data_IF_320646803752
#
_entry.id   IF_320646803752
#
_cell.length_a   1.000
_cell.length_b   1.000
_cell.length_c   1.000
_cell.angle_alpha   90.00
_cell.angle_beta   90.00
_cell.angle_gamma   90.00
#
_symmetry.space_group_name_H-M   'P 1'
#
loop_
_entity.id
_entity.type
_entity.pdbx_description
1 polymer ?
#
# COMPACT_ATOMS: atom_id res chain seq x y z
N UNK A 1 -16.23 -39.55 0.19
CA UNK A 1 -14.71 -39.19 0.15
C UNK A 1 -14.41 -37.83 -0.51
N UNK A 2 -14.50 -36.58 -0.46
CA UNK A 2 -14.61 -35.48 -1.11
C UNK A 2 -14.35 -34.10 -0.25
N UNK A 3 -14.06 -34.46 0.72
CA UNK A 3 -13.30 -32.77 0.98
C UNK A 3 -12.15 -32.85 1.48
N UNK A 4 -11.71 -33.88 1.74
CA UNK A 4 -10.21 -33.88 1.94
C UNK A 4 -9.01 -33.32 0.60
N UNK A 5 -9.46 -33.80 -0.48
CA UNK A 5 -8.56 -33.49 -1.96
C UNK A 5 -8.49 -31.82 -1.79
N UNK A 6 -9.71 -31.13 -1.83
CA UNK A 6 -9.71 -30.07 -1.82
C UNK A 6 -9.02 -29.14 -1.09
N UNK A 7 -8.80 -29.80 -0.10
CA UNK A 7 -7.93 -28.62 1.26
C UNK A 7 -6.35 -29.03 0.67
N UNK A 8 -5.89 -30.27 -0.16
CA UNK A 8 -4.62 -30.58 -0.25
C UNK A 8 -4.25 -29.51 -1.51
N UNK A 9 -5.75 -29.66 -2.52
CA UNK A 9 -5.12 -28.70 -3.51
C UNK A 9 -4.85 -27.18 -3.22
N UNK A 10 -5.59 -26.64 -2.20
CA UNK A 10 -5.72 -25.33 -2.03
C UNK A 10 -3.71 -24.80 -1.00
N UNK A 11 -3.65 -25.93 -0.50
CA UNK A 11 -2.51 -25.57 0.20
C UNK A 11 -1.15 -25.77 -0.17
N UNK A 12 -1.07 -26.84 -1.54
CA UNK A 12 -0.10 -27.13 -2.46
C UNK A 12 0.48 -25.82 -3.25
N UNK A 13 -0.65 -24.95 -3.82
CA UNK A 13 -1.05 -24.27 -4.59
C UNK A 13 -0.39 -22.67 -3.78
N UNK A 14 -0.87 -22.31 -2.84
CA UNK A 14 -0.56 -21.85 -1.86
C UNK A 14 1.00 -21.34 -1.46
N UNK A 15 1.47 -22.97 -0.43
CA UNK A 15 2.73 -22.84 -0.82
C UNK A 15 3.75 -22.48 -1.74
N UNK A 16 3.48 -23.08 -3.24
CA UNK A 16 4.43 -22.84 -4.35
C UNK A 16 4.24 -21.13 -4.94
N UNK A 17 3.19 -20.71 -5.15
CA UNK A 17 2.62 -19.18 -5.51
C UNK A 17 3.83 -18.59 -4.14
N UNK A 18 3.94 -19.14 -2.76
CA UNK A 18 4.60 -18.21 -1.73
C UNK A 18 6.05 -17.98 -1.92
N UNK A 19 6.55 -19.09 -2.22
CA UNK A 19 8.20 -19.28 -2.84
C UNK A 19 8.61 -18.42 -3.92
N UNK A 20 7.87 -18.74 -5.17
CA UNK A 20 8.30 -17.49 -6.25
C UNK A 20 7.83 -15.98 -6.02
N UNK A 21 6.68 -15.69 -5.73
CA UNK A 21 6.74 -14.67 -4.82
C UNK A 21 7.65 -13.89 -3.83
N UNK A 22 7.84 -14.49 -3.00
CA UNK A 22 8.81 -13.99 -2.18
C UNK A 22 10.42 -13.74 -2.82
N UNK A 23 10.90 -15.15 -3.45
CA UNK A 23 12.33 -14.59 -4.16
C UNK A 23 11.97 -13.17 -5.61
N UNK A 24 10.50 -12.72 -5.97
CA UNK A 24 10.41 -11.60 -6.39
C UNK A 24 10.39 -10.29 -5.95
N UNK A 25 9.56 -10.21 -4.57
CA UNK A 25 9.97 -8.81 -3.87
C UNK A 25 11.03 -9.09 -2.84
N UNK A 26 11.65 -10.18 -2.95
CA UNK A 26 13.31 -9.98 -2.27
C UNK A 26 14.72 -9.38 -3.23
N UNK A 27 14.20 -9.67 -4.22
CA UNK A 27 15.26 -9.36 -5.61
C UNK A 27 14.57 -8.38 -5.81
N UNK A 28 13.39 -7.42 -6.19
CA UNK A 28 13.24 -5.95 -6.26
C UNK A 28 13.33 -5.19 -5.25
N UNK A 29 13.19 -5.68 -3.92
CA UNK A 29 13.42 -4.72 -2.75
C UNK A 29 15.27 -4.24 -2.46
N UNK A 30 15.98 -5.73 -3.05
CA UNK A 30 17.35 -5.39 -3.00
C UNK A 30 18.00 -4.93 -4.51
N UNK A 31 16.98 -4.45 -5.24
CA UNK A 31 17.44 -3.55 -6.24
C UNK A 31 17.24 -2.50 -6.41
N UNK A 32 16.43 -1.93 -5.17
CA UNK A 32 15.62 -0.62 -5.47
C UNK A 32 14.62 -0.12 -4.55
N UNK A 33 14.97 -0.82 -3.49
CA UNK A 33 13.58 -0.36 -1.92
C UNK A 33 12.50 -0.20 -2.24
N UNK A 34 11.81 0.25 -1.24
CA UNK A 34 10.42 0.28 -0.75
C UNK A 34 9.45 0.73 -2.17
N UNK A 35 9.83 1.93 -2.83
CA UNK A 35 9.43 2.66 -4.11
C UNK A 35 9.48 2.11 -5.13
N UNK A 36 10.14 1.06 -5.21
CA UNK A 36 10.22 0.15 -6.90
C UNK A 36 9.51 -0.78 -6.43
N UNK A 37 9.28 -1.56 -5.19
CA UNK A 37 8.39 -2.86 -5.14
C UNK A 37 6.86 -2.42 -5.25
N UNK A 38 6.85 -0.85 -4.95
CA UNK A 38 5.29 -0.39 -4.99
C UNK A 38 5.04 0.01 -6.61
N UNK A 39 6.33 0.49 -7.02
CA UNK A 39 6.10 0.75 -8.19
C UNK A 39 6.00 -0.46 -9.16
N UNK A 40 6.62 -1.22 -9.08
CA UNK A 40 5.84 -2.80 -9.83
C UNK A 40 4.59 -3.41 -9.46
N UNK A 41 4.28 -3.48 -8.26
CA UNK A 41 3.60 -4.53 -7.17
C UNK A 41 2.20 -4.43 -7.25
N UNK A 42 2.17 -2.64 -7.06
CA UNK A 42 1.06 -1.78 -6.46
C UNK A 42 -0.09 -2.02 -7.19
N UNK A 43 -0.43 -2.48 -8.51
CA UNK A 43 -1.25 -2.66 -8.73
C UNK A 43 -2.23 -4.30 -8.04
N UNK A 44 -1.23 -5.19 -8.43
CA UNK A 44 -1.75 -6.29 -7.53
C UNK A 44 -2.26 -6.52 -6.46
N UNK A 45 -1.22 -5.43 -5.51
CA UNK A 45 -1.54 -5.50 -4.15
C UNK A 45 -2.81 -4.96 -4.01
N UNK A 46 -3.17 -3.66 -4.80
CA UNK A 46 -4.39 -3.01 -4.79
C UNK A 46 -5.95 -4.16 -5.57
N UNK A 47 -5.65 -4.93 -6.29
CA UNK A 47 -6.44 -6.19 -6.69
C UNK A 47 -6.74 -7.13 -5.42
N UNK A 48 -5.70 -7.11 -4.74
CA UNK A 48 -5.97 -7.63 -3.77
C UNK A 48 -6.57 -7.64 -2.37
N UNK A 49 -6.13 -6.24 -2.12
CA UNK A 49 -7.09 -5.75 -0.65
C UNK A 49 -8.49 -5.21 -1.44
N UNK A 50 -8.34 -4.88 -2.50
CA UNK A 50 -9.83 -4.85 -3.22
C UNK A 50 -11.00 -6.48 -3.15
N UNK A 51 -10.27 -7.50 -3.12
CA UNK A 51 -10.87 -8.60 -2.89
C UNK A 51 -11.21 -8.96 -1.56
N UNK A 52 -10.18 -8.77 -0.89
CA UNK A 52 -9.67 -8.89 0.55
C UNK A 52 -11.46 -7.98 1.43
N UNK A 53 -11.39 -7.01 0.74
CA UNK A 53 -12.52 -6.08 1.39
C UNK A 53 -13.73 -6.01 0.65
N UNK A 54 -13.92 -6.85 -0.37
CA UNK A 54 -14.81 -6.80 -1.26
C UNK A 54 -15.45 -5.65 -1.97
N UNK A 55 -14.46 -4.71 -2.41
CA UNK A 55 -14.26 -3.26 -2.95
C UNK A 55 -14.23 -3.53 -4.83
N UNK A 56 -15.38 -2.69 -5.42
CA UNK A 56 -15.25 -2.78 -6.73
C UNK A 56 -15.19 -1.48 -6.90
N UNK A 57 -13.88 -1.33 -7.59
CA UNK A 57 -13.84 -0.09 -8.20
C UNK A 57 -14.66 0.35 -9.66
N UNK A 58 -15.07 1.51 -9.77
CA UNK A 58 -15.96 1.22 -10.99
C UNK A 58 -15.53 2.48 -11.72
N UNK A 59 -16.53 3.27 -12.77
CA UNK A 59 -15.97 4.80 -12.61
C UNK A 59 -16.45 5.94 -12.62
N UNK A 60 -17.10 6.07 -11.07
CA UNK A 60 -17.27 6.92 -10.05
C UNK A 60 -16.21 6.43 -8.88
N UNK A 61 -15.32 5.92 -8.68
CA UNK A 61 -14.86 5.68 -7.66
C UNK A 61 -13.63 4.72 -8.21
N UNK A 62 -12.41 4.55 -7.38
CA UNK A 62 -10.86 4.20 -7.84
C UNK A 62 -10.63 3.99 -6.33
N UNK A 63 -9.79 2.71 -6.18
CA UNK A 63 -8.49 2.61 -5.44
C UNK A 63 -7.13 2.41 -6.08
N UNK A 64 -5.72 2.71 -5.74
CA UNK A 64 -4.82 2.27 -6.21
C UNK A 64 -3.72 2.25 -5.23
N UNK A 65 -2.68 1.30 -4.89
CA UNK A 65 -1.62 1.50 -3.93
C UNK A 65 -0.90 2.73 -4.28
N UNK A 66 0.14 2.92 -3.31
CA UNK A 66 1.23 4.15 -3.51
C UNK A 66 2.42 4.14 -2.51
N UNK A 67 3.74 4.60 -2.34
CA UNK A 67 4.28 4.49 -1.42
C UNK A 67 3.66 5.48 0.39
N UNK A 68 4.00 5.06 0.97
CA UNK A 68 4.27 6.03 2.44
C UNK A 68 5.74 6.70 2.42
N UNK A 69 5.43 7.94 2.71
CA UNK A 69 6.97 8.03 2.36
C UNK A 69 6.95 9.42 3.94
N UNK A 70 7.82 9.25 4.97
CA UNK A 70 7.72 9.82 6.16
C UNK A 70 7.84 11.54 6.05
N UNK A 71 7.32 12.32 6.25
CA UNK A 71 6.94 13.97 5.80
C UNK A 71 8.56 14.53 6.38
N UNK A 72 8.77 13.80 7.55
CA UNK A 72 10.00 14.23 8.68
C UNK A 72 11.50 13.93 7.40
N UNK A 73 11.74 12.80 7.22
CA UNK A 73 13.05 12.52 6.50
C UNK A 73 12.94 11.76 4.81
N UNK A 74 11.84 11.99 4.37
CA UNK A 74 11.61 11.87 3.13
C UNK A 74 11.71 9.88 2.78
N UNK A 75 11.77 9.42 4.09
CA UNK A 75 12.17 8.08 3.82
C UNK A 75 10.67 7.26 3.20
N UNK A 76 11.05 6.10 2.43
CA UNK A 76 9.97 5.19 1.87
C UNK A 76 9.92 4.10 3.02
N UNK A 77 8.77 4.65 3.80
CA UNK A 77 8.63 3.55 4.58
C UNK A 77 7.29 2.15 4.81
N UNK A 78 6.60 2.33 3.52
CA UNK A 78 5.71 1.25 3.26
C UNK A 78 4.56 1.55 2.19
N UNK A 79 3.36 0.73 2.00
CA UNK A 79 2.75 1.48 1.38
C UNK A 79 0.99 1.76 1.63
N UNK A 80 0.39 2.27 1.44
CA UNK A 80 -1.02 2.27 1.61
C UNK A 80 -2.01 2.43 0.26
N UNK A 81 -2.98 1.61 0.39
CA UNK A 81 -4.30 1.98 -0.83
C UNK A 81 -4.84 3.59 -0.63
N UNK A 82 -5.26 4.31 -1.28
CA UNK A 82 -5.78 5.62 -1.41
C UNK A 82 -7.21 5.28 -2.37
N UNK A 83 -7.88 5.92 -1.62
CA UNK A 83 -9.71 5.73 -2.32
C UNK A 83 -10.19 6.89 -2.49
N UNK A 84 -11.04 7.05 -3.48
CA UNK A 84 -11.47 8.30 -3.97
C UNK A 84 -12.60 8.33 -5.47
N UNK A 85 -13.01 9.89 -5.54
CA UNK A 85 -13.14 9.80 -7.35
C UNK A 85 -11.51 9.79 -8.42
N UNK A 86 -12.13 9.13 -9.61
CA UNK A 86 -10.98 8.48 -10.14
C UNK A 86 -9.76 9.51 -10.77
N UNK A 87 -10.45 10.38 -11.23
CA UNK A 87 -9.64 11.90 -11.31
C UNK A 87 -8.94 12.53 -10.38
N UNK A 88 -9.15 12.23 -8.31
CA UNK A 88 -8.57 12.74 -7.52
C UNK A 88 -7.73 11.45 -7.54
N UNK A 89 -7.68 10.18 -7.22
CA UNK A 89 -7.09 8.95 -7.35
C UNK A 89 -5.93 9.11 -7.60
N UNK A 90 -6.32 9.42 -9.17
CA UNK A 90 -4.91 9.75 -10.45
C UNK A 90 -3.74 10.42 -10.10
N UNK A 91 -3.97 11.92 -9.33
CA UNK A 91 -3.11 12.47 -8.63
C UNK A 91 -2.16 12.13 -7.62
N UNK A 92 -2.56 11.35 -6.89
CA UNK A 92 -2.12 10.69 -5.51
C UNK A 92 -0.76 10.05 -5.97
N UNK A 93 0.51 10.56 -5.85
CA UNK A 93 1.73 9.96 -6.11
C UNK A 93 1.98 9.21 -4.87
N UNK A 94 2.12 9.35 -3.79
CA UNK A 94 2.20 9.26 -2.19
C UNK A 94 1.50 9.51 -0.97
N UNK A 95 1.53 8.62 0.04
CA UNK A 95 1.16 9.37 1.28
C UNK A 95 2.01 9.86 1.89
N UNK A 96 1.82 11.05 2.59
CA UNK A 96 3.10 11.31 3.89
C UNK A 96 2.32 10.99 5.03
N UNK A 97 3.12 9.81 5.84
CA UNK A 97 2.99 10.13 7.04
C UNK A 97 3.18 11.01 7.92
N UNK A 98 2.72 11.89 8.62
CA UNK A 98 3.34 12.81 9.87
C UNK A 98 3.17 12.04 11.21
N UNK A 99 4.35 12.23 11.90
CA UNK A 99 4.20 11.75 13.53
C UNK A 99 4.15 12.81 14.05
N UNK A 100 3.53 12.43 15.57
CA UNK A 100 3.46 13.57 16.86
C UNK A 100 2.96 12.38 17.58
N UNK A 101 3.54 13.27 18.91
CA UNK A 101 3.00 12.96 20.28
C UNK A 101 1.95 13.65 20.86
N UNK A 102 1.09 12.74 21.58
CA UNK A 102 0.20 13.33 22.18
C UNK A 102 0.14 12.89 23.59
N UNK A 103 -0.53 13.49 24.64
CA UNK A 103 -0.31 13.76 26.23
C UNK A 103 1.34 13.31 26.38
N UNK A 104 2.60 13.58 26.18
CA UNK A 104 3.50 13.33 26.28
C UNK A 104 4.33 12.63 25.33
N UNK A 105 4.75 11.30 25.36
CA UNK A 105 4.88 10.33 24.63
C UNK A 105 4.04 8.84 24.51
N UNK A 106 3.12 9.22 25.59
CA UNK A 106 2.12 7.74 25.81
C UNK A 106 1.32 7.35 24.66
N UNK A 107 0.79 8.25 23.63
CA UNK A 107 0.11 8.37 22.25
C UNK A 107 0.92 8.99 21.14
N UNK A 108 1.01 7.83 20.25
CA UNK A 108 1.82 8.37 19.04
C UNK A 108 0.94 8.08 18.45
N UNK A 109 0.69 9.66 17.79
CA UNK A 109 -0.23 9.88 16.38
C UNK A 109 0.82 9.62 14.95
N UNK A 110 0.01 8.66 14.07
CA UNK A 110 0.59 8.79 12.94
C UNK A 110 -0.55 9.10 11.88
N UNK A 111 -0.74 10.32 11.01
CA UNK A 111 -1.42 10.85 10.28
C UNK A 111 -0.81 10.49 8.79
N UNK A 112 -2.02 9.71 8.27
CA UNK A 112 -1.47 9.56 6.96
C UNK A 112 -2.29 10.96 5.81
N UNK A 113 -1.68 11.18 4.83
CA UNK A 113 -2.12 12.30 4.02
C UNK A 113 -1.37 12.06 2.67
N UNK A 114 -2.53 11.56 1.80
CA UNK A 114 -2.49 11.06 0.53
C UNK A 114 -2.07 12.68 -0.33
N UNK A 115 -1.17 12.88 -1.41
CA UNK A 115 -0.48 13.85 -1.89
C UNK A 115 -0.11 13.53 -2.75
N UNK A 116 0.18 15.18 -4.07
CA UNK A 116 0.45 15.12 -5.37
C UNK A 116 1.72 15.16 -5.58
N UNK A 117 2.98 14.28 -5.00
CA UNK A 117 4.13 15.34 -4.94
C UNK A 117 4.90 13.33 -4.58
N UNK A 118 6.07 12.88 -4.48
CA UNK A 118 6.99 12.41 -4.08
C UNK A 118 7.87 12.94 -2.93
N UNK A 119 8.21 14.20 -2.89
CA UNK A 119 8.74 15.01 -1.84
C UNK A 119 8.15 16.06 -0.78
N UNK A 120 7.47 15.05 0.20
CA UNK A 120 6.59 15.88 1.00
C UNK A 120 7.49 16.91 1.96
N UNK A 121 8.62 16.51 2.14
CA UNK A 121 9.66 17.80 2.77
C UNK A 121 9.45 19.38 2.41
N UNK A 122 9.44 19.50 0.92
CA UNK A 122 8.81 20.70 0.63
C UNK A 122 7.76 21.46 0.51
N UNK A 123 6.57 20.50 1.10
CA UNK A 123 4.99 20.96 1.29
C UNK A 123 4.61 19.70 0.56
N UNK A 124 3.63 19.24 1.63
CA UNK A 124 2.57 18.49 1.58
C UNK A 124 1.89 18.20 -0.11
N UNK A 125 1.02 18.92 -0.82
CA UNK A 125 0.77 19.08 -1.46
C UNK A 125 -0.58 18.03 -1.74
N UNK A 126 -1.48 17.92 -0.50
CA UNK A 126 -2.72 17.33 -0.15
C UNK A 126 -3.43 16.93 -1.53
N UNK A 127 -3.74 16.10 -1.69
CA UNK A 127 -4.93 15.88 -2.47
C UNK A 127 -6.58 15.73 -2.02
N UNK A 128 -7.12 16.80 -1.82
CA UNK A 128 -8.59 16.91 -1.20
C UNK A 128 -9.40 15.60 -2.05
N UNK A 129 -10.52 14.88 -0.56
CA UNK A 129 -11.58 13.96 -1.58
C UNK A 129 -10.91 12.56 -1.52
N UNK A 130 -9.81 12.66 -1.18
CA UNK A 130 -9.21 11.04 -1.39
C UNK A 130 -9.01 10.96 -0.28
N UNK A 131 -8.92 9.67 0.47
CA UNK A 131 -8.69 8.74 1.89
C UNK A 131 -7.73 8.04 1.78
N UNK A 132 -7.47 7.36 2.46
CA UNK A 132 -6.55 5.88 2.96
C UNK A 132 -7.51 4.82 3.42
N UNK A 133 -7.42 4.12 2.58
CA UNK A 133 -8.05 2.45 3.02
C UNK A 133 -7.56 1.75 3.28
N UNK A 134 -6.36 1.31 3.16
CA UNK A 134 -5.62 0.20 3.69
C UNK A 134 -4.29 0.68 3.82
N UNK A 135 -3.18 -0.37 4.82
CA UNK A 135 -2.63 -0.27 4.81
C UNK A 135 -1.57 -1.53 4.39
N UNK A 136 -0.08 -1.61 3.48
CA UNK A 136 0.58 -2.17 3.17
C UNK A 136 2.03 -2.92 3.90
N UNK A 137 2.30 -3.31 4.75
CA UNK A 137 3.49 -3.92 5.59
C UNK A 137 4.22 -4.71 4.58
N UNK A 138 5.37 -4.21 4.25
CA UNK A 138 6.19 -5.07 3.34
C UNK A 138 7.07 -5.42 4.37
N UNK A 139 7.17 -6.65 4.46
CA UNK A 139 8.25 -7.12 5.64
C UNK A 139 9.43 -7.74 4.56
N UNK A 140 10.72 -7.38 5.30
CA UNK A 140 11.80 -7.58 4.62
C UNK A 140 13.01 -8.45 5.56
#
# INVERSE_FOLDING_TARGET
MSNSLRAFGLGVLLTLGCVLGYTQIDRILKAGGIAVVVDRLGGDMDKAINRLTNTKPDKNFATKVVPIISAGNGAYIGAAQVMGKPELVRQVQAVAQVEGDFMGREVRLRALIPISTKNPQRGLSRVEGVGVSAIVDIRI
#
